data_IF_776809286704
#
_entry.id   IF_776809286704
#
_cell.length_a   1.000
_cell.length_b   1.000
_cell.length_c   1.000
_cell.angle_alpha   90.00
_cell.angle_beta   90.00
_cell.angle_gamma   90.00
#
_symmetry.space_group_name_H-M   'P 1'
#
loop_
_entity.id
_entity.type
_entity.pdbx_description
1 polymer ?
#
# COMPACT_ATOMS: atom_id res chain seq x y z
N UNK A 1 -27.64 42.36 -10.64
CA UNK A 1 -26.51 42.34 -9.83
C UNK A 1 -27.30 40.99 -8.83
N UNK A 2 -27.00 40.53 -8.65
CA UNK A 2 -27.30 39.71 -7.87
C UNK A 2 -26.38 38.42 -8.28
N UNK A 3 -25.31 38.53 -7.17
CA UNK A 3 -24.28 37.75 -6.95
C UNK A 3 -24.75 35.58 -6.09
N UNK A 4 -24.68 35.17 -7.27
CA UNK A 4 -25.16 33.74 -6.75
C UNK A 4 -24.14 32.64 -6.27
N UNK A 5 -23.87 32.68 -5.28
CA UNK A 5 -22.53 32.17 -4.62
C UNK A 5 -23.55 30.74 -4.57
N UNK A 6 -23.38 29.82 -5.95
CA UNK A 6 -23.56 28.60 -5.55
C UNK A 6 -22.68 27.37 -4.23
N UNK A 7 -23.12 27.13 -3.43
CA UNK A 7 -22.38 25.89 -2.55
C UNK A 7 -22.83 24.65 -3.19
N UNK A 8 -21.74 23.76 -3.03
CA UNK A 8 -21.59 22.91 -3.31
C UNK A 8 -22.93 21.98 -2.64
N UNK A 9 -23.54 21.40 -3.30
CA UNK A 9 -24.30 20.56 -2.54
C UNK A 9 -23.73 19.33 -2.10
N UNK A 10 -23.86 19.27 -0.66
CA UNK A 10 -23.43 17.83 -0.31
C UNK A 10 -24.74 16.83 -0.84
N UNK A 11 -25.05 16.06 -1.45
CA UNK A 11 -25.56 15.22 -1.60
C UNK A 11 -25.29 14.27 -0.45
N UNK A 12 -26.30 13.92 0.57
CA UNK A 12 -26.70 12.81 1.49
C UNK A 12 -26.95 11.64 0.54
N UNK A 13 -25.99 10.47 0.20
CA UNK A 13 -26.37 9.16 -0.45
C UNK A 13 -26.70 8.49 0.59
N UNK A 14 -28.00 8.00 0.14
CA UNK A 14 -29.64 7.41 1.12
C UNK A 14 -29.19 5.56 0.14
N UNK A 15 -28.91 4.47 0.93
CA UNK A 15 -28.84 3.48 0.43
C UNK A 15 -30.32 2.89 0.40
N UNK A 16 -30.17 2.79 -0.98
CA UNK A 16 -30.84 1.77 -1.91
C UNK A 16 -30.94 0.34 -1.53
N UNK A 17 -32.43 -0.08 -1.19
CA UNK A 17 -32.31 -1.81 -0.33
C UNK A 17 -31.98 -2.86 -1.64
N UNK A 18 -30.87 -2.25 -2.76
CA UNK A 18 -30.30 -4.20 -3.79
C UNK A 18 -28.83 -3.57 -3.81
N UNK A 19 -28.43 -4.15 -3.62
CA UNK A 19 -26.96 -4.66 -4.17
C UNK A 19 -25.79 -5.21 -3.70
N UNK A 20 -25.16 -5.38 -4.23
CA UNK A 20 -24.05 -5.71 -4.94
C UNK A 20 -23.57 -7.19 -3.42
N UNK A 21 -23.14 -7.37 -3.58
CA UNK A 21 -22.55 -8.23 -4.38
C UNK A 21 -20.80 -8.59 -3.51
N UNK A 22 -19.81 -8.09 -4.18
CA UNK A 22 -18.58 -8.50 -3.98
C UNK A 22 -18.00 -7.40 -3.24
N UNK A 23 -17.41 -7.63 -1.89
CA UNK A 23 -16.63 -6.55 -1.27
C UNK A 23 -15.31 -7.29 -1.16
N UNK A 24 -14.11 -6.61 -1.54
CA UNK A 24 -12.77 -7.17 -1.26
C UNK A 24 -12.16 -6.45 -0.08
N UNK A 25 -11.67 -6.84 0.64
CA UNK A 25 -10.78 -5.89 1.90
C UNK A 25 -9.05 -6.57 1.62
N UNK A 26 -8.20 -5.64 1.27
CA UNK A 26 -6.64 -5.89 1.62
C UNK A 26 -6.33 -5.37 2.76
N UNK A 27 -5.82 -5.75 3.47
CA UNK A 27 -5.59 -5.52 4.76
C UNK A 27 -3.98 -6.32 4.63
N UNK A 28 -2.76 -4.90 4.69
CA UNK A 28 -1.66 -5.24 4.78
C UNK A 28 -1.15 -5.49 6.20
N UNK A 29 -0.25 -6.63 6.43
CA UNK A 29 0.50 -6.30 7.98
C UNK A 29 -0.40 -6.52 8.82
N UNK A 30 -2.10 -7.26 8.61
CA UNK A 30 -2.70 -7.60 9.62
C UNK A 30 -2.58 -9.35 10.48
N UNK A 31 -1.71 -9.77 10.02
CA UNK A 31 -0.81 -10.65 10.50
C UNK A 31 0.12 -10.42 11.26
N UNK A 32 0.68 -10.90 12.89
CA UNK A 32 1.64 -10.73 13.32
C UNK A 32 2.78 -11.30 12.67
N UNK A 33 3.66 -10.69 13.44
CA UNK A 33 5.37 -11.36 12.64
C UNK A 33 5.37 -13.08 13.07
N UNK A 34 5.92 -13.52 12.56
CA UNK A 34 6.21 -15.15 12.61
C UNK A 34 7.45 -15.28 14.07
N UNK A 35 7.91 -16.32 14.16
CA UNK A 35 8.67 -17.10 14.34
C UNK A 35 9.80 -16.97 14.23
N UNK A 36 10.63 -16.42 13.43
CA UNK A 36 11.75 -16.32 12.61
C UNK A 36 11.59 -14.99 11.82
N UNK A 37 10.84 -13.76 11.60
CA UNK A 37 10.75 -12.70 11.28
C UNK A 37 11.60 -12.06 12.40
N UNK A 38 12.52 -11.14 12.00
CA UNK A 38 13.38 -10.07 13.13
C UNK A 38 12.76 -9.56 14.33
N UNK A 39 11.89 -10.60 14.83
CA UNK A 39 11.48 -10.04 15.91
C UNK A 39 12.37 -9.66 16.69
N UNK A 40 12.71 -8.48 17.53
CA UNK A 40 13.21 -8.39 18.21
C UNK A 40 13.13 -8.83 19.99
N UNK A 41 14.15 -9.40 20.62
CA UNK A 41 13.71 -10.52 21.41
C UNK A 41 12.50 -10.17 22.74
N UNK A 42 11.84 -8.71 22.74
CA UNK A 42 10.92 -9.02 23.77
C UNK A 42 9.32 -9.65 23.41
N UNK A 43 8.77 -9.86 22.32
CA UNK A 43 7.54 -10.35 21.41
C UNK A 43 7.35 -11.11 21.22
N UNK A 44 6.82 -12.44 21.78
CA UNK A 44 6.52 -13.84 22.18
C UNK A 44 5.33 -13.54 20.72
N UNK A 45 5.25 -13.68 19.40
CA UNK A 45 4.41 -13.71 18.40
C UNK A 45 2.93 -14.42 19.46
N UNK A 46 3.18 -15.26 19.83
CA UNK A 46 1.43 -16.22 20.72
C UNK A 46 1.39 -15.46 21.30
N UNK A 47 1.86 -14.41 22.60
CA UNK A 47 1.77 -13.42 23.07
C UNK A 47 0.63 -12.40 22.49
N UNK A 48 1.49 -12.02 21.74
CA UNK A 48 0.22 -10.56 20.57
C UNK A 48 -0.90 -11.46 20.16
N UNK A 49 -0.93 -12.34 20.03
CA UNK A 49 -1.93 -12.97 19.62
C UNK A 49 -3.11 -13.49 20.17
N UNK A 50 -2.77 -13.86 21.58
CA UNK A 50 -3.49 -14.08 22.79
C UNK A 50 -4.61 -12.31 23.29
N UNK A 51 -3.43 -11.53 22.75
CA UNK A 51 -4.16 -10.17 23.03
C UNK A 51 -5.14 -9.60 22.25
N UNK A 52 -4.88 -10.27 20.75
CA UNK A 52 -5.66 -9.66 19.84
C UNK A 52 -7.13 -9.97 20.21
N UNK A 53 -8.20 -9.44 20.44
CA UNK A 53 -9.75 -9.63 20.31
C UNK A 53 -10.19 -9.29 19.09
N UNK A 54 -10.78 -9.98 18.03
CA UNK A 54 -11.32 -9.96 16.88
C UNK A 54 -12.04 -10.84 16.70
N UNK A 55 -13.77 -10.49 17.43
CA UNK A 55 -14.82 -11.70 17.56
C UNK A 55 -15.37 -11.47 16.13
N UNK A 56 -15.11 -10.25 15.12
CA UNK A 56 -16.00 -10.45 14.28
C UNK A 56 -15.48 -10.98 12.92
N UNK A 57 -14.13 -10.37 12.90
CA UNK A 57 -12.95 -11.28 11.73
C UNK A 57 -13.13 -13.04 12.11
N UNK A 58 -13.17 -13.54 13.24
CA UNK A 58 -12.91 -14.57 14.20
C UNK A 58 -14.22 -15.58 13.82
N UNK A 59 -14.65 -14.81 13.31
CA UNK A 59 -16.80 -15.57 13.23
C UNK A 59 -16.66 -15.27 11.53
N UNK A 60 -15.85 -14.53 10.94
CA UNK A 60 -15.74 -14.40 9.31
C UNK A 60 -14.68 -15.69 8.82
N UNK A 61 -13.54 -15.48 9.30
CA UNK A 61 -12.51 -16.37 9.18
C UNK A 61 -12.87 -18.22 9.11
N UNK A 62 -13.22 -18.42 10.49
CA UNK A 62 -13.44 -19.47 10.68
C UNK A 62 -14.89 -20.05 9.95
N UNK A 63 -15.58 -19.42 9.19
CA UNK A 63 -16.72 -19.70 8.40
C UNK A 63 -16.17 -19.09 6.96
N UNK A 64 -15.03 -19.18 6.59
CA UNK A 64 -14.63 -18.41 5.11
C UNK A 64 -14.24 -19.86 4.46
N UNK A 65 -13.79 -20.13 3.16
CA UNK A 65 -13.93 -20.83 2.14
C UNK A 65 -12.14 -19.94 1.90
N UNK A 66 -10.95 -20.97 2.34
CA UNK A 66 -9.54 -20.48 1.85
C UNK A 66 -9.60 -20.36 0.53
N UNK A 67 -8.90 -19.39 -0.39
CA UNK A 67 -8.66 -19.24 -1.59
C UNK A 67 -7.14 -18.72 -1.57
N UNK A 68 -6.33 -18.47 -2.61
CA UNK A 68 -5.21 -18.42 -2.99
C UNK A 68 -4.47 -17.84 -1.72
N UNK A 69 -3.27 -18.84 -1.83
CA UNK A 69 -2.18 -18.33 -0.59
C UNK A 69 -0.85 -18.19 -1.16
N UNK A 70 0.14 -16.96 -0.24
CA UNK A 70 1.39 -16.96 -0.87
C UNK A 70 2.17 -16.74 0.39
N UNK A 71 3.22 -17.46 0.14
CA UNK A 71 4.40 -17.66 1.15
C UNK A 71 5.81 -17.47 0.39
N UNK A 72 6.33 -16.64 1.50
CA UNK A 72 7.87 -16.80 0.76
C UNK A 72 9.38 -16.83 2.07
N UNK A 73 9.86 -17.55 1.26
CA UNK A 73 10.75 -17.96 2.73
C UNK A 73 12.27 -16.79 2.59
N UNK A 74 12.22 -16.40 1.54
CA UNK A 74 13.23 -15.22 0.87
C UNK A 74 12.49 -13.80 1.82
N UNK A 75 13.67 -13.98 3.18
CA UNK A 75 13.20 -12.84 3.73
C UNK A 75 13.73 -11.15 3.10
N UNK A 76 14.63 -11.89 2.04
CA UNK A 76 15.25 -10.84 1.10
C UNK A 76 14.46 -10.13 0.00
N UNK A 77 12.82 -10.32 -0.13
CA UNK A 77 11.59 -10.18 -1.27
C UNK A 77 11.42 -8.85 -1.15
N UNK A 78 11.79 -7.97 -2.48
CA UNK A 78 11.52 -6.40 -2.30
C UNK A 78 10.41 -5.93 -2.51
N UNK A 79 9.53 -7.13 -3.13
CA UNK A 79 8.04 -6.83 -2.98
C UNK A 79 7.03 -6.62 -1.70
N UNK A 80 6.29 -5.89 -1.41
CA UNK A 80 5.44 -6.22 -0.45
C UNK A 80 4.30 -7.57 -1.14
N UNK A 81 3.64 -8.24 0.21
CA UNK A 81 2.50 -9.39 -0.37
C UNK A 81 1.28 -8.60 -1.09
N UNK A 82 0.57 -7.64 -0.59
CA UNK A 82 -0.26 -7.27 -1.53
C UNK A 82 0.03 -6.73 -2.91
N UNK A 83 1.18 -5.74 -2.92
CA UNK A 83 1.44 -5.52 -4.52
C UNK A 83 1.65 -7.10 -5.08
N UNK A 84 2.13 -8.19 -4.69
CA UNK A 84 2.11 -9.33 -5.64
C UNK A 84 0.80 -9.89 -5.90
N UNK A 85 -0.22 -10.06 -4.56
CA UNK A 85 -1.65 -10.37 -4.95
C UNK A 85 -2.30 -9.31 -5.92
N UNK A 86 -2.25 -7.94 -6.17
CA UNK A 86 -2.78 -7.22 -6.90
C UNK A 86 -1.99 -7.02 -8.54
N UNK A 87 -0.76 -7.36 -8.44
CA UNK A 87 -0.66 -8.10 -9.85
C UNK A 87 -1.19 -9.08 -10.27
N UNK A 88 -0.94 -9.91 -9.31
CA UNK A 88 -1.58 -11.14 -10.08
C UNK A 88 -2.86 -11.08 -10.45
N UNK A 89 -3.81 -10.46 -9.34
CA UNK A 89 -4.86 -10.47 -9.80
C UNK A 89 -5.15 -9.56 -10.90
N UNK A 90 -4.48 -8.27 -11.60
CA UNK A 90 -4.59 -7.66 -12.30
C UNK A 90 -3.72 -8.67 -13.71
N UNK A 91 -3.53 -9.79 -13.44
CA UNK A 91 -2.87 -10.28 -14.71
C UNK A 91 -1.49 -9.97 -15.30
N UNK A 92 -0.80 -9.40 -14.13
CA UNK A 92 0.68 -9.24 -14.41
C UNK A 92 1.42 -9.92 -13.81
N UNK A 93 2.86 -9.83 -13.84
CA UNK A 93 4.03 -10.95 -13.40
C UNK A 93 4.26 -10.59 -12.11
N UNK A 94 3.39 -11.59 -10.87
CA UNK A 94 3.43 -10.93 -9.35
C UNK A 94 4.79 -11.19 -9.05
N UNK A 95 6.11 -11.91 -9.80
CA UNK A 95 7.88 -12.24 -9.79
C UNK A 95 8.43 -10.77 -10.17
N UNK A 96 7.77 -10.09 -10.89
CA UNK A 96 8.43 -8.93 -11.05
C UNK A 96 7.55 -7.58 -11.00
N UNK A 97 7.10 -6.95 -9.50
CA UNK A 97 6.31 -6.42 -9.56
C UNK A 97 6.34 -4.78 -9.73
N UNK A 98 6.51 -4.19 -10.69
CA UNK A 98 5.99 -2.86 -11.52
C UNK A 98 5.29 -1.98 -11.23
N UNK A 99 5.26 -1.24 -9.78
CA UNK A 99 4.47 -0.13 -9.18
C UNK A 99 4.44 1.13 -9.90
N UNK A 100 5.22 1.86 -10.48
CA UNK A 100 5.73 3.22 -11.03
C UNK A 100 5.13 3.25 -11.89
N UNK A 101 4.69 2.50 -13.15
CA UNK A 101 3.64 2.55 -14.04
C UNK A 101 2.43 3.36 -14.10
N UNK A 102 1.91 2.70 -12.81
CA UNK A 102 0.81 2.71 -12.66
C UNK A 102 0.86 3.35 -11.31
N UNK A 103 1.53 4.02 -10.65
CA UNK A 103 1.42 4.90 -9.26
C UNK A 103 1.98 6.64 -10.03
N UNK A 104 2.19 6.32 -11.47
CA UNK A 104 2.29 7.47 -12.00
C UNK A 104 1.10 7.58 -13.17
N UNK A 105 0.83 6.86 -13.46
CA UNK A 105 -0.71 6.55 -14.34
C UNK A 105 -2.08 7.81 -12.87
N UNK A 106 -1.89 7.29 -12.12
CA UNK A 106 -2.86 8.18 -10.58
C UNK A 106 -2.16 9.02 -10.39
N UNK A 107 -1.04 9.53 -10.00
CA UNK A 107 -0.59 10.67 -9.80
C UNK A 107 -0.87 11.67 -10.91
N UNK A 108 -0.64 11.15 -12.14
CA UNK A 108 -0.98 12.26 -13.33
C UNK A 108 -2.40 12.31 -13.40
N UNK A 109 -3.30 11.35 -13.09
CA UNK A 109 -4.81 11.77 -13.20
C UNK A 109 -5.12 12.77 -12.05
N UNK A 110 -5.04 12.30 -10.98
CA UNK A 110 -4.92 13.21 -9.64
C UNK A 110 -4.34 14.89 -10.26
N UNK A 111 -3.10 14.80 -10.65
CA UNK A 111 -2.68 16.35 -10.90
C UNK A 111 -3.70 17.03 -12.30
N UNK A 112 -4.51 16.17 -13.04
CA UNK A 112 -5.38 16.44 -14.08
C UNK A 112 -4.77 16.93 -15.26
N UNK A 113 -3.42 15.81 -15.14
CA UNK A 113 -2.99 15.75 -16.26
C UNK A 113 -3.64 14.43 -17.45
N UNK A 114 -2.52 14.44 -18.60
CA UNK A 114 -3.11 12.98 -19.45
C UNK A 114 -2.36 12.14 -18.59
N UNK A 115 -3.17 10.66 -18.66
CA UNK A 115 -3.07 10.07 -17.75
C UNK A 115 -3.42 8.64 -18.42
N UNK A 116 -2.88 8.61 -19.44
CA UNK A 116 -3.11 7.39 -20.68
C UNK A 116 -2.11 6.29 -20.02
N UNK A 117 -2.27 4.90 -19.90
CA UNK A 117 -1.51 3.81 -19.64
C UNK A 117 -1.23 3.55 -20.99
N UNK A 118 -0.04 3.82 -21.95
CA UNK A 118 0.53 3.90 -22.72
C UNK A 118 1.26 2.17 -22.76
N UNK A 119 0.89 1.31 -23.56
CA UNK A 119 1.35 -0.02 -23.58
C UNK A 119 2.71 -0.04 -23.76
N UNK A 120 3.92 -0.82 -23.21
CA UNK A 120 5.14 -0.97 -23.27
C UNK A 120 6.03 0.26 -22.64
N UNK A 121 5.36 1.37 -22.42
CA UNK A 121 5.90 2.82 -21.77
C UNK A 121 6.69 2.22 -20.12
N UNK A 122 7.77 2.48 -20.40
CA UNK A 122 8.40 1.80 -18.96
C UNK A 122 8.77 3.15 -17.95
N UNK A 123 8.50 3.01 -16.88
CA UNK A 123 8.82 4.40 -16.02
C UNK A 123 9.61 2.99 -14.25
N UNK A 124 10.44 3.96 -13.77
CA UNK A 124 10.55 4.42 -12.36
C UNK A 124 10.22 4.91 -11.50
N UNK A 125 10.01 4.99 -10.21
CA UNK A 125 9.83 6.23 -9.11
C UNK A 125 11.22 6.19 -8.97
N UNK A 126 11.04 7.90 -8.22
CA UNK A 126 12.15 8.45 -7.71
C UNK A 126 11.81 9.20 -6.25
N UNK A 127 11.74 8.72 -5.45
CA UNK A 127 11.03 9.31 -4.31
C UNK A 127 11.86 10.22 -3.54
N UNK A 128 11.52 10.94 -2.85
CA UNK A 128 12.60 12.41 -2.26
C UNK A 128 12.46 11.53 -0.70
N UNK A 129 13.36 11.49 0.22
CA UNK A 129 13.03 10.53 1.10
C UNK A 129 13.95 10.81 2.25
N UNK A 130 13.50 10.56 3.45
CA UNK A 130 14.84 11.05 4.57
C UNK A 130 15.68 9.89 4.98
N UNK A 131 16.62 9.59 5.09
CA UNK A 131 17.70 8.56 5.24
C UNK A 131 18.22 8.89 6.64
N UNK A 132 18.00 8.12 7.68
CA UNK A 132 18.47 8.33 9.36
C UNK A 132 20.04 7.73 9.31
N UNK A 133 20.81 8.05 9.81
CA UNK A 133 22.16 7.96 9.99
C UNK A 133 21.81 7.37 12.06
N UNK A 134 21.62 6.19 11.95
CA UNK A 134 21.63 5.41 12.99
C UNK A 134 22.97 5.10 13.95
N UNK A 135 23.45 4.85 14.73
CA UNK A 135 24.91 4.57 15.34
C UNK A 135 25.68 3.76 14.01
N UNK A 136 25.09 2.63 14.12
CA UNK A 136 26.24 1.27 12.74
C UNK A 136 25.06 1.15 11.68
N UNK A 137 24.33 1.91 11.16
CA UNK A 137 23.83 1.65 9.75
C UNK A 137 22.72 2.42 9.49
N UNK A 138 22.01 2.71 8.07
CA UNK A 138 21.04 3.57 8.10
C UNK A 138 20.09 3.09 7.88
N UNK A 139 18.71 3.90 8.18
CA UNK A 139 17.57 3.43 8.29
C UNK A 139 17.30 4.68 7.05
N UNK A 140 16.16 4.38 6.29
CA UNK A 140 15.12 4.63 5.77
C UNK A 140 13.48 5.03 6.07
N UNK A 141 13.25 6.37 6.57
CA UNK A 141 11.99 6.67 7.47
C UNK A 141 10.87 6.23 6.81
N UNK A 142 9.44 6.30 7.12
CA UNK A 142 8.22 6.30 5.97
C UNK A 142 8.16 7.78 4.87
N UNK A 143 8.10 7.45 3.79
CA UNK A 143 8.08 8.32 2.58
C UNK A 143 6.37 9.23 3.54
N UNK A 144 5.63 8.93 4.28
CA UNK A 144 4.46 9.85 4.33
C UNK A 144 5.14 10.66 5.74
N UNK A 145 5.94 10.62 6.72
CA UNK A 145 6.35 11.19 7.88
C UNK A 145 7.45 12.48 7.36
N UNK A 146 7.54 12.80 6.01
CA UNK A 146 8.49 13.71 5.23
C UNK A 146 7.61 14.80 5.00
N UNK A 147 6.54 14.77 4.68
CA UNK A 147 5.22 15.73 4.34
C UNK A 147 5.76 16.63 3.56
N UNK A 148 6.58 16.25 2.41
CA UNK A 148 7.08 17.18 1.61
C UNK A 148 5.92 18.36 0.93
N UNK A 149 6.11 19.54 1.08
CA UNK A 149 5.28 20.53 0.42
C UNK A 149 5.69 20.90 -1.41
N UNK A 150 4.59 21.43 -2.17
CA UNK A 150 5.00 21.52 -3.88
C UNK A 150 6.11 22.59 -3.76
N UNK A 151 6.53 23.49 -3.27
CA UNK A 151 7.21 24.04 -3.15
C UNK A 151 8.48 24.00 -3.05
N UNK A 152 8.26 23.41 -1.65
CA UNK A 152 10.01 22.14 -0.91
C UNK A 152 10.21 21.20 -2.57
N UNK A 153 9.54 20.57 -3.15
CA UNK A 153 9.72 20.05 -3.96
C UNK A 153 10.39 20.51 -5.31
N UNK A 154 9.71 21.76 -5.87
CA UNK A 154 10.39 22.15 -6.81
C UNK A 154 11.46 23.03 -6.53
N UNK A 155 11.80 23.58 -5.14
CA UNK A 155 13.32 24.31 -4.82
C UNK A 155 14.12 22.88 -4.78
N UNK A 156 14.04 21.89 -4.35
CA UNK A 156 14.79 20.45 -4.35
C UNK A 156 15.20 20.61 -5.87
N UNK A 157 14.29 20.00 -6.46
CA UNK A 157 14.04 19.76 -8.35
C UNK A 157 14.86 20.57 -8.86
N UNK A 158 14.57 21.94 -8.59
CA UNK A 158 15.59 22.97 -9.58
C UNK A 158 16.87 22.88 -9.28
N UNK A 159 17.09 22.57 -7.92
CA UNK A 159 19.08 22.53 -7.34
C UNK A 159 19.50 21.20 -7.81
N UNK A 160 18.89 20.30 -8.34
CA UNK A 160 19.30 19.32 -9.15
C UNK A 160 19.39 19.17 -10.87
N UNK A 161 18.78 20.47 -10.85
CA UNK A 161 18.64 20.06 -12.38
C UNK A 161 19.79 20.08 -13.45
N UNK A 162 21.10 20.80 -13.03
CA UNK A 162 22.11 20.33 -13.93
C UNK A 162 22.38 19.25 -13.91
N UNK A 163 22.02 17.95 -12.73
CA UNK A 163 22.99 17.07 -12.48
C UNK A 163 21.96 15.93 -13.35
N UNK A 164 20.65 16.47 -13.51
CA UNK A 164 19.36 15.43 -14.16
C UNK A 164 19.79 15.42 -15.82
N UNK A 165 20.36 17.12 -15.59
CA UNK A 165 20.44 17.39 -17.24
C UNK A 165 21.51 16.54 -18.06
N UNK A 166 22.63 16.90 -17.21
CA UNK A 166 24.11 15.85 -17.53
C UNK A 166 23.78 14.33 -17.68
N UNK A 167 23.04 13.64 -17.19
CA UNK A 167 22.70 12.57 -16.63
C UNK A 167 21.64 11.95 -18.08
N UNK A 168 20.93 13.21 -18.45
CA UNK A 168 20.00 13.25 -19.69
C UNK A 168 18.73 12.03 -19.27
N UNK A 169 18.45 12.85 -17.85
CA UNK A 169 17.04 12.43 -17.32
C UNK A 169 15.88 13.49 -17.56
N UNK A 170 15.04 12.84 -17.99
CA UNK A 170 13.50 13.29 -18.28
C UNK A 170 12.82 13.12 -17.16
N UNK A 171 12.69 14.12 -16.27
CA UNK A 171 11.77 13.98 -15.10
C UNK A 171 10.05 13.96 -15.54
N UNK A 172 9.67 13.71 -14.60
CA UNK A 172 8.02 13.78 -14.72
C UNK A 172 7.69 13.89 -13.26
N UNK A 173 7.31 15.05 -12.88
CA UNK A 173 6.93 15.29 -11.22
C UNK A 173 5.67 15.62 -10.91
N UNK A 174 4.33 14.70 -11.24
CA UNK A 174 2.82 15.28 -11.09
C UNK A 174 2.51 15.75 -9.70
N UNK A 175 3.35 14.64 -8.79
CA UNK A 175 3.42 15.26 -6.96
C UNK A 175 4.57 15.37 -6.59
N UNK A 176 4.37 15.97 -5.68
CA UNK A 176 5.53 16.50 -4.32
C UNK A 176 6.40 15.41 -4.37
N UNK A 177 5.70 14.52 -3.81
CA UNK A 177 6.48 13.62 -2.75
C UNK A 177 6.88 12.22 -4.12
N UNK A 178 6.66 12.48 -5.16
CA UNK A 178 6.45 11.29 -6.23
C UNK A 178 7.50 11.65 -7.67
N UNK A 179 8.36 11.55 -7.93
CA UNK A 179 8.91 11.45 -9.46
C UNK A 179 8.94 10.63 -9.82
N UNK A 180 9.08 10.30 -11.53
CA UNK A 180 9.01 9.62 -12.44
C UNK A 180 10.01 9.39 -13.57
N UNK A 181 10.79 8.43 -13.72
CA UNK A 181 11.83 8.56 -14.84
C UNK A 181 11.80 7.16 -15.72
N UNK A 182 12.12 7.78 -16.85
CA UNK A 182 12.15 6.66 -17.65
C UNK A 182 12.70 5.21 -17.13
N UNK A 183 12.47 4.18 -17.49
CA UNK A 183 12.63 2.51 -16.46
C UNK A 183 13.90 2.41 -16.87
N UNK A 184 14.38 2.80 -18.04
CA UNK A 184 15.82 2.11 -18.25
C UNK A 184 17.05 3.45 -17.80
N UNK A 185 16.98 4.35 -17.65
CA UNK A 185 17.85 5.07 -16.74
C UNK A 185 18.83 5.21 -16.18
N UNK A 186 19.03 4.30 -15.28
CA UNK A 186 19.94 3.11 -14.84
C UNK A 186 19.94 1.71 -15.04
N UNK A 187 19.43 1.71 -15.80
CA UNK A 187 19.40 0.03 -16.99
C UNK A 187 18.52 -0.76 -15.31
N UNK A 188 18.93 -1.99 -15.57
CA UNK A 188 18.08 -3.27 -14.84
C UNK A 188 18.82 -3.51 -13.56
N UNK A 189 17.90 -2.40 -12.68
CA UNK A 189 18.15 -2.25 -10.95
C UNK A 189 16.98 -3.46 -10.42
N UNK A 190 17.61 -4.01 -9.58
CA UNK A 190 16.65 -4.64 -8.26
C UNK A 190 16.28 -3.55 -7.46
N UNK A 191 15.36 -2.95 -7.04
CA UNK A 191 14.63 -2.05 -5.94
C UNK A 191 13.65 -2.71 -5.35
N UNK A 192 13.46 -2.24 -4.46
CA UNK A 192 12.91 -2.10 -2.92
C UNK A 192 11.93 -1.52 -2.68
N UNK A 193 10.31 -1.57 -2.97
CA UNK A 193 8.92 -0.55 -2.03
C UNK A 193 9.55 0.14 -1.05
N UNK A 194 9.66 1.43 -0.74
CA UNK A 194 10.05 2.34 0.08
C UNK A 194 9.65 1.32 1.48
N UNK A 195 8.46 1.12 1.96
CA UNK A 195 7.60 0.52 2.57
C UNK A 195 7.99 -0.77 2.94
N UNK A 196 8.92 -1.10 2.32
CA UNK A 196 9.67 -2.54 2.54
C UNK A 196 10.62 -2.34 3.01
N UNK A 197 11.38 -1.30 2.76
CA UNK A 197 12.78 -0.81 3.39
C UNK A 197 13.10 -0.24 4.75
N UNK A 198 11.67 0.43 5.08
CA UNK A 198 11.05 1.51 5.94
C UNK A 198 11.70 0.76 7.47
N UNK A 199 12.48 1.78 8.20
CA UNK A 199 12.77 1.26 9.99
C UNK A 199 13.92 0.11 9.61
N UNK A 200 14.12 -0.44 8.81
CA UNK A 200 14.95 -1.50 8.85
C UNK A 200 16.59 -0.93 8.30
N UNK A 201 17.83 -1.72 8.51
CA UNK A 201 18.76 -1.12 8.00
C UNK A 201 18.87 -1.35 6.55
N UNK A 202 19.24 -0.40 5.62
CA UNK A 202 18.58 -0.03 4.08
C UNK A 202 19.97 -0.78 3.19
N UNK A 203 21.01 -0.97 3.68
CA UNK A 203 22.03 -1.65 2.77
C UNK A 203 21.54 -2.74 2.12
N UNK A 204 20.93 -4.00 2.59
CA UNK A 204 20.29 -5.37 2.23
C UNK A 204 19.27 -4.81 0.92
N UNK A 205 18.42 -3.44 0.92
CA UNK A 205 17.28 -2.94 0.48
C UNK A 205 18.05 -1.89 -0.70
N UNK A 206 19.16 -1.77 -0.76
CA UNK A 206 19.66 -1.04 -1.61
C UNK A 206 19.38 -1.42 -2.94
N UNK A 207 19.61 -0.35 -4.02
CA UNK A 207 19.35 -0.48 -5.75
C UNK A 207 20.71 -1.98 -6.09
N UNK A 208 20.70 -2.87 -6.11
CA UNK A 208 21.30 -4.00 -7.00
C UNK A 208 21.07 -4.32 -8.65
N UNK A 209 22.18 -4.63 -8.70
CA UNK A 209 22.29 -4.62 -10.19
C UNK A 209 23.78 -4.41 -11.23
N UNK A 210 23.97 -4.26 -12.37
CA UNK A 210 24.34 -4.31 -13.46
C UNK A 210 25.60 -2.71 -13.45
N UNK A 211 24.01 -1.90 -13.25
CA UNK A 211 24.59 -0.43 -13.21
C UNK A 211 24.45 0.15 -11.43
N UNK A 212 24.48 -0.49 -10.55
CA UNK A 212 24.14 -0.09 -9.23
C UNK A 212 25.25 0.79 -8.47
N UNK A 213 26.33 0.94 -9.46
CA UNK A 213 27.14 1.57 -8.47
C UNK A 213 27.38 3.23 -9.75
N UNK A 214 26.65 3.86 -10.47
CA UNK A 214 26.54 4.96 -11.64
C UNK A 214 24.81 5.38 -10.40
N UNK A 215 24.25 4.44 -10.18
CA UNK A 215 22.26 4.88 -9.10
C UNK A 215 23.43 5.46 -7.94
N UNK A 216 24.43 4.65 -7.28
CA UNK A 216 24.78 5.58 -5.83
C UNK A 216 25.59 6.76 -6.08
N UNK A 217 26.26 6.80 -6.78
CA UNK A 217 26.98 8.06 -7.12
C UNK A 217 25.86 9.17 -7.92
N UNK A 218 25.15 9.53 -8.99
CA UNK A 218 23.95 10.06 -8.42
C UNK A 218 23.50 10.44 -7.50
N UNK A 219 22.79 9.41 -6.62
CA UNK A 219 22.10 9.09 -5.26
C UNK A 219 23.33 10.09 -4.32
N UNK A 220 24.15 10.18 -4.64
CA UNK A 220 25.40 10.79 -3.53
C UNK A 220 25.55 12.29 -3.70
N UNK A 221 25.17 12.64 -5.25
CA UNK A 221 25.61 13.53 -5.91
C UNK A 221 24.15 14.44 -5.58
N UNK A 222 22.81 14.31 -5.43
CA UNK A 222 21.90 14.44 -4.65
C UNK A 222 22.12 14.73 -3.34
N UNK A 223 22.28 14.19 -2.88
CA UNK A 223 22.25 13.76 -1.10
C UNK A 223 23.63 15.34 -0.77
N UNK A 224 24.70 15.29 -1.78
CA UNK A 224 25.60 16.56 -1.22
C UNK A 224 25.31 17.63 -1.48
N UNK A 225 24.25 17.74 -2.86
CA UNK A 225 23.52 19.01 -3.49
C UNK A 225 22.14 19.75 -2.45
N UNK A 226 21.78 18.62 -1.48
CA UNK A 226 20.54 18.81 -0.87
C UNK A 226 21.15 19.13 0.70
N UNK A 227 22.39 18.86 1.05
CA UNK A 227 23.14 19.39 2.09
C UNK A 227 22.99 20.67 2.50
N UNK A 228 22.41 21.35 3.29
CA UNK A 228 23.05 22.44 3.36
C UNK A 228 22.00 23.31 2.52
N UNK A 229 20.86 22.93 1.96
CA UNK A 229 19.98 23.63 1.07
C UNK A 229 18.95 24.37 2.06
N UNK A 230 18.49 25.73 1.59
CA UNK A 230 17.91 26.46 2.05
C UNK A 230 16.76 25.95 2.61
N UNK A 231 16.15 25.02 1.73
CA UNK A 231 14.57 23.65 1.92
C UNK A 231 14.98 23.22 3.40
N UNK A 232 16.00 22.58 3.28
CA UNK A 232 16.72 21.97 4.34
C UNK A 232 16.62 22.35 5.82
N UNK A 233 17.44 23.58 5.83
CA UNK A 233 17.73 24.45 6.77
C UNK A 233 16.65 24.89 7.50
N UNK A 234 15.89 25.28 6.41
CA UNK A 234 13.85 25.99 7.39
C UNK A 234 13.43 24.82 7.78
N UNK A 235 13.41 23.44 7.20
CA UNK A 235 12.83 22.32 8.07
C UNK A 235 13.26 22.03 8.77
N UNK A 236 14.46 22.33 9.10
CA UNK A 236 15.33 21.63 10.60
C UNK A 236 14.68 22.47 11.46
N UNK A 237 15.13 23.99 11.30
CA UNK A 237 14.55 25.11 12.02
C UNK A 237 13.24 24.65 12.45
N UNK A 238 12.00 24.22 11.55
CA UNK A 238 10.78 24.42 12.18
C UNK A 238 11.03 22.79 12.84
N UNK A 239 11.56 22.23 13.14
CA UNK A 239 11.47 20.77 13.25
C UNK A 239 11.22 19.41 12.67
N UNK A 240 10.72 19.78 11.48
CA UNK A 240 10.74 18.71 10.41
C UNK A 240 11.93 18.03 9.86
N UNK A 241 12.06 17.23 9.30
CA UNK A 241 13.08 16.39 8.94
C UNK A 241 13.46 16.62 7.66
N UNK A 242 14.65 17.06 7.12
CA UNK A 242 15.40 17.01 5.94
C UNK A 242 14.63 16.12 5.53
N UNK A 243 15.26 16.43 3.67
CA UNK A 243 14.86 15.83 2.52
C UNK A 243 16.07 15.35 1.98
N UNK A 244 16.88 14.66 2.38
CA UNK A 244 18.37 14.15 2.34
C UNK A 244 18.81 13.09 1.43
N UNK A 245 17.62 12.55 0.71
CA UNK A 245 17.84 11.43 -0.20
C UNK A 245 16.96 11.43 -1.42
N UNK A 246 17.15 10.44 -2.25
CA UNK A 246 16.56 9.69 -3.10
C UNK A 246 16.36 8.18 -3.27
N UNK A 247 15.03 8.19 -3.24
CA UNK A 247 15.09 6.26 -3.69
C UNK A 247 14.35 5.80 -4.81
N UNK A 248 14.86 5.23 -5.80
CA UNK A 248 14.25 4.73 -6.98
C UNK A 248 13.90 3.13 -6.66
N UNK A 249 12.06 3.53 -7.19
CA UNK A 249 12.03 1.78 -6.91
C UNK A 249 10.99 1.81 -8.01
N UNK A 250 10.16 0.38 -7.94
CA UNK A 250 9.15 0.44 -9.03
C UNK A 250 8.84 0.09 -9.67
N UNK A 251 10.03 0.29 -10.57
CA UNK A 251 10.48 -0.22 -12.44
C UNK A 251 9.86 -0.81 -13.08
N UNK A 252 9.92 -0.96 -13.97
CA UNK A 252 8.79 -1.56 -14.83
C UNK A 252 8.16 -1.10 -16.03
N UNK A 253 6.79 -1.70 -16.98
CA UNK A 253 6.44 -1.42 -18.26
C UNK A 253 5.12 -1.62 -17.87
N UNK A 254 4.34 -0.62 -18.52
CA UNK A 254 2.76 -0.77 -18.45
C UNK A 254 2.80 -2.01 -19.04
N UNK A 255 1.54 -2.54 -18.62
CA UNK A 255 1.34 -4.18 -19.43
C UNK A 255 -0.45 -4.01 -19.69
N UNK A 256 -1.40 -4.52 -20.00
CA UNK A 256 -2.76 -5.12 -20.03
C UNK A 256 -2.98 -5.43 -18.93
N UNK A 257 -3.85 -4.81 -18.46
CA UNK A 257 -4.31 -5.02 -16.98
C UNK A 257 -6.10 -5.77 -17.16
N UNK A 258 -5.97 -6.30 -16.19
CA UNK A 258 -7.02 -7.19 -16.04
C UNK A 258 -8.16 -6.14 -15.04
N UNK A 259 -9.47 -5.82 -15.21
CA UNK A 259 -10.32 -5.32 -14.30
C UNK A 259 -9.89 -5.59 -12.99
N UNK A 260 -9.49 -4.99 -11.96
CA UNK A 260 -9.89 -5.44 -10.91
C UNK A 260 -11.11 -5.66 -9.78
N UNK A 261 -11.81 -4.61 -10.42
CA UNK A 261 -13.20 -4.64 -9.47
C UNK A 261 -14.01 -3.76 -10.27
N UNK A 262 -15.53 -3.44 -10.09
CA UNK A 262 -16.49 -2.28 -10.56
C UNK A 262 -15.41 -0.48 -10.34
N UNK A 263 -15.79 -0.70 -9.12
CA UNK A 263 -15.34 0.03 -8.71
C UNK A 263 -13.89 0.08 -7.21
N UNK A 264 -13.18 0.79 -7.12
CA UNK A 264 -11.82 0.82 -6.30
C UNK A 264 -11.65 1.93 -5.30
N UNK A 265 -11.62 1.84 -4.11
CA UNK A 265 -11.86 3.00 -3.03
C UNK A 265 -10.55 2.83 -2.47
N UNK A 266 -9.67 4.14 -2.53
CA UNK A 266 -8.33 3.93 -2.23
C UNK A 266 -7.70 5.29 -2.46
N UNK A 267 -6.94 5.41 -1.39
CA UNK A 267 -5.77 6.46 -1.59
C UNK A 267 -4.19 6.09 -2.22
N UNK A 268 -4.14 4.45 -2.16
CA UNK A 268 -2.52 4.12 -2.69
C UNK A 268 -2.38 4.39 -4.00
N UNK A 269 -0.98 4.66 -4.78
CA UNK A 269 -1.25 5.13 -6.08
C UNK A 269 -1.29 4.01 -6.92
N UNK A 270 -0.66 3.31 -6.42
CA UNK A 270 -0.23 1.89 -7.25
C UNK A 270 -1.79 1.17 -7.45
N UNK A 271 -2.73 0.94 -6.32
CA UNK A 271 -3.81 0.04 -6.65
C UNK A 271 -4.92 1.23 -7.46
N UNK A 272 -4.93 2.62 -7.16
CA UNK A 272 -5.67 3.41 -8.01
C UNK A 272 -4.86 3.46 -9.33
N UNK A 273 -3.67 3.00 -9.38
CA UNK A 273 -2.68 3.63 -11.29
C UNK A 273 -3.42 1.91 -11.90
N UNK A 274 -3.47 0.91 -11.24
CA UNK A 274 -4.18 -0.76 -11.58
C UNK A 274 -5.53 -0.72 -11.95
N UNK A 275 -6.24 0.50 -11.01
CA UNK A 275 -7.90 0.61 -11.37
C UNK A 275 -7.74 1.14 -12.42
N UNK A 276 -7.44 2.34 -12.85
CA UNK A 276 -7.18 2.97 -14.16
C UNK A 276 -7.22 2.47 -15.52
N UNK A 277 -6.15 2.06 -15.26
CA UNK A 277 -5.40 1.06 -16.55
C UNK A 277 -6.19 -0.18 -16.80
N UNK A 278 -7.15 -0.83 -15.89
CA UNK A 278 -8.04 -2.04 -15.87
C UNK A 278 -9.55 -1.37 -16.33
N UNK A 279 -9.62 -0.13 -16.38
CA UNK A 279 -10.94 0.35 -16.38
C UNK A 279 -12.10 0.58 -15.45
N UNK A 280 -11.43 0.39 -14.15
CA UNK A 280 -12.35 0.40 -12.67
C UNK A 280 -12.88 2.05 -12.45
N UNK A 281 -13.95 2.38 -11.80
CA UNK A 281 -14.16 3.56 -11.20
C UNK A 281 -13.48 3.65 -10.12
N UNK A 282 -12.51 4.74 -10.18
CA UNK A 282 -11.89 5.11 -8.79
C UNK A 282 -12.44 5.71 -7.89
N UNK A 283 -12.76 6.23 -6.47
CA UNK A 283 -12.77 6.56 -5.42
C UNK A 283 -11.98 6.83 -4.22
N UNK A 284 -12.02 7.94 -3.36
CA UNK A 284 -11.58 8.53 -1.95
C UNK A 284 -11.98 7.52 -0.99
N UNK A 285 -10.78 6.42 -0.48
CA UNK A 285 -10.80 5.50 0.71
C UNK A 285 -11.55 6.18 1.38
N UNK A 286 -12.51 4.90 1.92
CA UNK A 286 -13.35 5.39 3.05
C UNK A 286 -12.83 4.66 4.15
N UNK A 287 -12.76 6.07 5.41
CA UNK A 287 -12.65 5.65 6.86
C UNK A 287 -12.97 4.47 7.55
N UNK A 288 -14.17 4.13 7.62
CA UNK A 288 -14.83 3.10 7.73
C UNK A 288 -16.12 2.58 6.68
N UNK A 289 -16.55 1.38 7.27
CA UNK A 289 -17.38 0.54 6.49
C UNK A 289 -18.83 1.54 5.86
N UNK A 290 -18.94 2.04 7.02
CA UNK A 290 -20.37 3.29 6.98
C UNK A 290 -20.22 3.99 5.61
N UNK A 291 -18.99 4.21 5.55
CA UNK A 291 -18.65 5.48 4.71
C UNK A 291 -18.57 5.03 3.00
N UNK A 292 -18.53 3.24 3.17
CA UNK A 292 -18.86 2.75 1.27
C UNK A 292 -20.17 3.63 0.81
N UNK A 293 -19.87 4.76 0.33
CA UNK A 293 -20.92 5.42 0.06
C UNK A 293 -21.99 4.45 -1.36
N UNK A 294 -23.23 4.25 -1.37
CA UNK A 294 -23.85 3.69 -2.95
C UNK A 294 -23.12 5.03 -3.78
N UNK A 295 -22.65 4.32 -4.99
CA UNK A 295 -22.24 4.81 -5.36
C UNK A 295 -23.76 4.60 -6.90
N UNK A 296 -24.52 5.77 -7.36
CA UNK A 296 -25.33 5.85 -8.05
C UNK A 296 -25.71 4.98 -9.10
N UNK A 297 -24.93 3.58 -9.67
CA UNK A 297 -25.03 3.14 -10.39
C UNK A 297 -24.41 1.45 -9.67
N UNK A 298 -25.09 0.68 -9.98
CA UNK A 298 -25.27 -1.02 -9.43
C UNK A 298 -23.24 -1.12 -9.54
N UNK A 299 -22.71 -1.20 -8.40
CA UNK A 299 -21.15 -1.52 -8.74
C UNK A 299 -21.24 -3.09 -8.20
N UNK A 300 -21.37 -4.33 -8.78
CA UNK A 300 -21.17 -5.63 -8.93
C UNK A 300 -20.06 -6.08 -7.69
N UNK A 301 -19.05 -5.10 -8.07
CA UNK A 301 -17.87 -5.60 -6.92
C UNK A 301 -16.97 -4.04 -6.69
N UNK A 302 -16.18 -4.08 -5.08
CA UNK A 302 -15.69 -3.01 -4.90
C UNK A 302 -14.71 -3.71 -3.84
N UNK A 303 -13.78 -2.97 -4.27
CA UNK A 303 -12.35 -3.33 -3.68
C UNK A 303 -12.24 -1.74 -3.08
N UNK A 304 -11.52 -2.01 -1.83
CA UNK A 304 -10.27 -1.38 -0.87
C UNK A 304 -9.64 -2.16 -0.07
N UNK A 305 -8.27 -1.02 0.01
CA UNK A 305 -7.11 -1.18 0.87
C UNK A 305 -7.16 -0.65 2.05
N UNK A 306 -7.37 -1.19 3.48
CA UNK A 306 -7.52 -1.03 4.68
C UNK A 306 -5.87 -0.95 5.41
N UNK A 307 -4.71 0.09 4.86
CA UNK A 307 -3.55 -0.02 5.41
C UNK A 307 -3.01 0.17 6.87
N UNK A 308 -4.31 0.95 7.91
CA UNK A 308 -4.23 1.53 9.27
C UNK A 308 -3.35 0.63 10.05
N UNK A 309 -2.94 -0.70 10.21
CA UNK A 309 -2.13 -1.45 10.74
C UNK A 309 -0.64 -1.16 9.90
N UNK A 310 -0.20 -0.94 9.28
CA UNK A 310 0.92 -0.95 8.54
C UNK A 310 1.75 -0.07 9.65
N UNK A 311 1.81 1.18 9.81
CA UNK A 311 2.88 2.03 10.12
C UNK A 311 3.17 1.27 11.49
N UNK A 312 2.34 1.09 12.06
CA UNK A 312 2.52 0.34 13.93
C UNK A 312 3.45 -0.76 13.41
N UNK A 313 3.09 -2.04 12.48
CA UNK A 313 3.43 -3.12 12.24
C UNK A 313 5.27 -2.64 12.19
N UNK A 314 5.52 -1.99 10.82
CA UNK A 314 6.61 -1.65 10.80
C UNK A 314 7.67 -1.05 11.91
N UNK A 315 7.30 0.04 12.44
CA UNK A 315 7.46 0.54 13.97
C UNK A 315 7.67 -0.59 15.05
N UNK A 316 7.23 -1.88 15.09
CA UNK A 316 7.08 -2.55 16.18
C UNK A 316 6.14 -2.02 17.46
N UNK A 317 5.38 -1.67 17.15
CA UNK A 317 4.52 -0.73 18.01
C UNK A 317 3.77 -1.70 18.50
N UNK A 318 3.72 -2.39 19.00
CA UNK A 318 2.72 -3.67 19.07
C UNK A 318 1.80 -3.24 19.80
N UNK A 319 1.58 -2.46 20.65
CA UNK A 319 0.37 -1.54 21.35
C UNK A 319 -0.62 -0.72 20.39
N UNK A 320 -0.15 -0.06 19.35
CA UNK A 320 -0.67 0.68 18.38
C UNK A 320 -1.22 -0.44 17.65
N UNK A 321 -0.36 -1.71 16.73
CA UNK A 321 -0.81 -2.41 16.35
C UNK A 321 -2.15 -3.14 16.78
N UNK A 322 -2.36 -3.25 17.77
CA UNK A 322 -3.34 -4.13 18.53
C UNK A 322 -4.59 -2.26 18.77
N UNK A 323 -4.19 -1.98 18.77
CA UNK A 323 -5.86 -0.87 18.79
C UNK A 323 -6.15 -0.43 17.11
N UNK A 324 -4.99 -0.26 16.28
CA UNK A 324 -5.82 -0.35 14.99
C UNK A 324 -6.46 -1.55 14.60
N UNK A 325 -6.13 -2.60 14.83
CA UNK A 325 -6.68 -4.63 14.73
C UNK A 325 -7.90 -4.30 15.22
N UNK A 326 -8.29 -3.38 16.53
CA UNK A 326 -9.40 -3.32 17.07
C UNK A 326 -10.32 -2.79 16.70
N UNK A 327 -9.98 -1.77 15.94
CA UNK A 327 -10.83 -0.42 15.05
C UNK A 327 -11.11 -1.16 13.77
N UNK A 328 -9.84 -1.65 13.22
CA UNK A 328 -10.46 -2.41 12.31
C UNK A 328 -11.77 -3.56 12.67
N UNK A 329 -11.66 -3.88 13.52
CA UNK A 329 -13.07 -5.23 13.69
C UNK A 329 -14.20 -4.31 13.91
N UNK A 330 -14.02 -3.29 14.72
CA UNK A 330 -15.26 -2.72 14.61
C UNK A 330 -15.86 -1.89 14.08
N UNK A 331 -14.80 -1.30 13.47
CA UNK A 331 -15.52 -0.38 11.97
C UNK A 331 -15.88 -0.81 10.37
N UNK A 332 -15.19 -2.05 10.72
CA UNK A 332 -14.91 -2.57 9.15
C UNK A 332 -15.26 -4.05 9.39
N UNK A 333 -14.92 -4.96 10.01
CA UNK A 333 -15.25 -6.29 9.86
C UNK A 333 -16.26 -6.81 10.23
N UNK A 334 -17.01 -6.53 11.60
CA UNK A 334 -18.13 -6.47 12.39
C UNK A 334 -19.46 -5.71 11.36
N UNK A 335 -19.36 -4.62 10.79
CA UNK A 335 -20.50 -4.21 9.54
C UNK A 335 -20.50 -4.86 8.40
N UNK A 336 -19.58 -5.54 8.23
CA UNK A 336 -19.41 -6.70 7.06
C UNK A 336 -20.04 -8.26 7.55
N UNK A 337 -19.76 -8.38 8.38
CA UNK A 337 -20.68 -9.62 8.91
C UNK A 337 -22.22 -9.26 8.96
N UNK A 338 -22.42 -7.69 9.55
CA UNK A 338 -23.66 -7.68 10.01
C UNK A 338 -24.26 -7.51 8.41
N UNK A 339 -23.80 -7.14 7.68
CA UNK A 339 -23.82 -6.73 6.06
C UNK A 339 -24.67 -7.77 5.31
N UNK A 340 -23.49 -9.34 5.55
CA UNK A 340 -23.67 -10.67 5.00
C UNK A 340 -24.37 -11.22 5.47
N UNK A 341 -25.13 -10.74 6.86
CA UNK A 341 -26.39 -11.62 7.78
C UNK A 341 -27.65 -10.99 7.06
N UNK A 342 -27.55 -9.37 6.83
CA UNK A 342 -28.74 -9.19 6.37
C UNK A 342 -28.93 -8.89 5.47
N UNK A 343 -28.25 -9.69 4.59
CA UNK A 343 -27.80 -10.07 2.86
C UNK A 343 -27.99 -8.81 2.08
N UNK A 344 -27.63 -7.44 2.76
CA UNK A 344 -27.01 -6.43 2.11
C UNK A 344 -25.99 -6.82 0.59
N UNK A 345 -24.79 -7.50 1.59
CA UNK A 345 -23.71 -7.83 0.38
C UNK A 345 -23.93 -9.23 0.12
N UNK A 346 -23.12 -9.85 -0.79
CA UNK A 346 -23.20 -11.56 -1.37
C UNK A 346 -22.43 -12.31 -0.66
N UNK A 347 -21.30 -11.38 -0.60
CA UNK A 347 -19.91 -12.23 -0.58
C UNK A 347 -19.05 -10.75 0.16
N UNK A 348 -18.23 -11.18 0.99
CA UNK A 348 -16.85 -10.66 0.93
C UNK A 348 -15.44 -11.42 1.27
N UNK A 349 -14.04 -11.12 0.44
CA UNK A 349 -13.06 -11.53 0.49
C UNK A 349 -12.31 -10.82 0.97
N UNK A 350 -11.53 -11.15 1.84
CA UNK A 350 -10.31 -10.66 2.94
C UNK A 350 -9.30 -11.39 2.59
N UNK A 351 -8.35 -10.21 2.20
CA UNK A 351 -6.61 -10.44 1.59
C UNK A 351 -6.08 -10.37 2.82
N UNK A 352 -5.76 -11.03 4.04
CA UNK A 352 -4.79 -11.07 4.96
C UNK A 352 -3.03 -11.48 4.61
N UNK A 353 -2.53 -9.89 5.07
CA UNK A 353 -1.18 -9.84 5.07
C UNK A 353 -0.25 -10.07 6.10
N UNK A 354 1.11 -10.19 6.35
CA UNK A 354 2.27 -10.06 6.64
C UNK A 354 3.27 -10.12 6.00
N UNK A 355 4.54 -9.82 6.64
CA UNK A 355 5.57 -8.63 6.00
C UNK A 355 6.04 -10.16 4.52
N UNK A 356 5.57 -11.48 4.44
CA UNK A 356 6.00 -12.62 3.07
C UNK A 356 4.88 -13.48 2.95
N UNK A 357 3.93 -13.22 3.34
CA UNK A 357 2.76 -13.62 2.71
C UNK A 357 2.09 -13.18 2.81
N UNK A 358 0.76 -13.90 2.19
CA UNK A 358 -0.50 -13.02 2.12
C UNK A 358 -1.79 -14.87 2.59
N UNK A 359 -2.91 -14.50 2.62
CA UNK A 359 -3.49 -15.27 1.98
C UNK A 359 -4.94 -14.85 1.86
N UNK A 360 -5.83 -15.59 1.16
CA UNK A 360 -7.46 -15.07 0.87
C UNK A 360 -8.01 -15.99 1.27
N UNK A 361 -9.32 -15.31 1.96
CA UNK A 361 -10.33 -15.90 2.40
C UNK A 361 -11.90 -15.21 2.27
N UNK A 362 -12.62 -15.73 1.69
CA UNK A 362 -14.58 -15.69 0.91
C UNK A 362 -15.47 -16.39 1.49
N UNK A 363 -16.21 -15.36 2.10
CA UNK A 363 -17.33 -15.63 3.18
C UNK A 363 -18.68 -15.46 2.06
N UNK A 364 -19.38 -16.10 1.83
CA UNK A 364 -21.30 -15.78 1.71
C UNK A 364 -21.72 -15.42 2.96
N UNK A 365 -23.04 -15.24 2.59
CA UNK A 365 -24.44 -15.23 3.81
C UNK A 365 -24.45 -16.70 3.76
N UNK A 366 -24.53 -17.39 3.11
CA UNK A 366 -24.63 -19.14 3.28
C UNK A 366 -23.94 -19.72 3.74
N UNK A 367 -22.07 -19.09 3.97
CA UNK A 367 -21.18 -19.97 5.00
C UNK A 367 -21.67 -19.25 6.28
N UNK A 368 -21.56 -18.25 6.51
CA UNK A 368 -22.31 -17.87 7.98
C UNK A 368 -23.35 -18.66 8.65
N UNK A 369 -24.02 -19.20 8.02
CA UNK A 369 -24.92 -20.55 8.39
C UNK A 369 -24.40 -21.66 8.71
N UNK A 370 -23.00 -22.03 8.21
CA UNK A 370 -22.31 -23.79 8.07
C UNK A 370 -21.80 -23.47 10.12
N UNK A 371 -22.28 -22.97 11.27
CA UNK A 371 -21.74 -22.92 12.34
C UNK A 371 -20.80 -23.95 13.09
N UNK A 372 -21.00 -25.15 12.03
CA UNK A 372 -20.38 -26.32 12.65
C UNK A 372 -18.87 -25.72 12.55
N UNK A 373 -18.39 -24.93 11.76
CA UNK A 373 -17.18 -25.00 11.09
C UNK A 373 -16.16 -23.37 12.40
N UNK A 374 -16.96 -22.92 12.81
CA UNK A 374 -16.54 -22.93 13.96
C UNK A 374 -16.36 -23.68 15.46
N UNK A 375 -16.67 -24.92 15.06
CA UNK A 375 -16.51 -25.93 16.19
C UNK A 375 -14.91 -26.78 16.03
N UNK A 376 -14.79 -26.73 16.92
CA UNK A 376 -13.28 -27.62 17.77
C UNK A 376 -12.04 -26.72 16.91
N UNK A 377 -10.95 -27.73 16.74
CA UNK A 377 -9.38 -26.70 16.24
C UNK A 377 -9.77 -26.23 14.40
N UNK A 378 -10.95 -26.00 14.13
CA UNK A 378 -11.04 -25.13 12.83
C UNK A 378 -11.81 -23.97 13.73
N UNK A 379 -12.24 -23.85 14.66
CA UNK A 379 -12.94 -22.60 15.58
C UNK A 379 -11.58 -21.47 15.86
N UNK A 380 -10.32 -22.56 15.81
CA UNK A 380 -9.67 -21.49 16.23
C UNK A 380 -8.85 -20.75 15.26
N UNK A 381 -9.68 -19.21 15.01
CA UNK A 381 -9.18 -18.20 14.15
C UNK A 381 -7.66 -17.95 14.73
N UNK A 382 -6.67 -17.83 16.02
CA UNK A 382 -5.91 -17.20 15.95
C UNK A 382 -4.84 -18.38 15.48
N UNK A 383 -5.09 -19.43 16.16
CA UNK A 383 -4.22 -20.50 15.06
C UNK A 383 -4.35 -20.54 13.50
N UNK A 384 -5.65 -20.08 12.87
CA UNK A 384 -5.26 -19.59 11.23
C UNK A 384 -4.51 -18.62 11.34
N UNK A 385 -4.32 -17.70 12.24
CA UNK A 385 -3.62 -16.68 11.27
C UNK A 385 -2.06 -16.68 12.25
N UNK A 386 -1.64 -18.01 13.16
CA UNK A 386 -0.41 -18.22 13.54
C UNK A 386 0.11 -18.62 12.25
N UNK A 387 -0.41 -20.11 11.87
CA UNK A 387 -0.41 -20.57 10.74
C UNK A 387 0.13 -19.26 9.21
N UNK A 388 -0.77 -18.55 9.25
CA UNK A 388 -0.11 -17.77 7.83
C UNK A 388 1.21 -17.56 8.40
N UNK A 389 1.44 -16.87 9.99
CA UNK A 389 2.98 -16.33 10.24
C UNK A 389 3.86 -17.28 10.36
N UNK A 390 3.50 -18.49 10.44
CA UNK A 390 4.61 -19.49 10.07
C UNK A 390 4.38 -20.81 9.56
N UNK A 391 4.11 -20.31 8.37
CA UNK A 391 4.04 -21.28 6.83
C UNK A 391 5.52 -21.03 6.08
N UNK A 392 6.39 -20.92 6.64
CA UNK A 392 7.73 -21.72 5.31
C UNK A 392 7.98 -23.19 5.70
#
# INVERSE_FOLDING_TARGET
MGDGKLAPASREFTISPTMTTHLTLIVPFSVPPGAGDDATDDVVPGALLRQLELPALGKLLTRATPGPRETHDDPYLRSLPQERWLAARAGLDAAQVATAPYMRLADRAAAGLPSEAEEGAGWACLQPVHIHAARDHLVLLHPDQIEIRAEEAEALRAAVADLLDEAGIRLDAPQPARWYVPENTFGELLATTPVRATGRNIDIWMQAGARARDWRRFQNEIQMTWHGHPVNEAREAEGRLPVNSVWLHGGGRVQTVRKLADTVLSDDPYLIGLALAGGSQVGPQPARFADLGTSDGQADSVLTLLDSATEAHIAADWGLWLERMHALDAEWFQPVLDALTAGQIQSATFVLGGENHFAEFTVTRADLRKFWRGLGARGDWRALLSNLAMAA
#
